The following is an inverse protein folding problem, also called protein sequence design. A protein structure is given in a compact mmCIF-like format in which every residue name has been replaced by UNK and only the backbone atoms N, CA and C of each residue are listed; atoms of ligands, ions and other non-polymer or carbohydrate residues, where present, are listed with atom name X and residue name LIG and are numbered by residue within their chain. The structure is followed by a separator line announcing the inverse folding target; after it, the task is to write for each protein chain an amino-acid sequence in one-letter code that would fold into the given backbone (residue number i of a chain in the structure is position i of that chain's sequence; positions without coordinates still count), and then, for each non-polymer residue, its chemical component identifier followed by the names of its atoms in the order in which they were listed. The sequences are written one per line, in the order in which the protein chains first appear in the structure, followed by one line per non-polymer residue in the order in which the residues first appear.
data_IF_206557775260
#
_entry.id   IF_206557775260
#
_cell.length_a   1.000
_cell.length_b   1.000
_cell.length_c   1.000
_cell.angle_alpha   90.00
_cell.angle_beta   90.00
_cell.angle_gamma   90.00
#
_symmetry.space_group_name_H-M   'P 1'
#
loop_
_entity.id
_entity.type
_entity.pdbx_description
1 polymer ?
#
# COMPACT_ATOMS: atom_id res chain seq x y z
N UNK A 1 -5.57 -28.20 -2.62
CA UNK A 1 -6.96 -27.52 -1.94
C UNK A 1 -6.62 -26.47 -1.04
N UNK A 2 -7.80 -25.40 -0.94
CA UNK A 2 -7.22 -24.37 -0.41
C UNK A 2 -7.70 -24.82 1.51
N UNK A 3 -7.09 -24.46 2.52
CA UNK A 3 -7.35 -24.53 3.75
C UNK A 3 -7.78 -23.37 4.01
N UNK A 4 -9.45 -23.47 4.26
CA UNK A 4 -10.72 -22.23 4.33
C UNK A 4 -10.72 -22.12 6.12
N UNK A 5 -9.15 -22.25 6.86
CA UNK A 5 -9.07 -22.46 8.02
C UNK A 5 -8.21 -21.39 8.10
N UNK A 6 -7.26 -21.14 7.35
CA UNK A 6 -6.64 -19.84 7.36
C UNK A 6 -7.06 -18.65 7.56
N UNK A 7 -5.69 -17.93 8.25
CA UNK A 7 -6.24 -16.55 8.22
C UNK A 7 -5.54 -15.75 7.01
N UNK A 8 -5.67 -15.26 6.23
CA UNK A 8 -4.76 -14.98 4.48
C UNK A 8 -4.69 -13.11 5.49
N UNK A 9 -3.63 -12.44 4.56
CA UNK A 9 -2.85 -11.28 5.09
C UNK A 9 -2.72 -10.63 3.60
N UNK A 10 -3.74 -9.76 3.89
CA UNK A 10 -3.10 -8.75 2.03
C UNK A 10 -2.71 -7.74 2.95
N UNK A 11 -2.13 -6.72 1.37
CA UNK A 11 -1.71 -5.59 1.45
C UNK A 11 -2.44 -4.86 0.16
N UNK A 12 -2.78 -4.03 0.66
CA UNK A 12 -3.95 -2.83 -0.63
C UNK A 12 -2.93 -1.76 -0.45
N UNK A 13 -2.48 -0.88 -1.92
CA UNK A 13 -2.06 0.41 -1.88
C UNK A 13 -2.88 1.19 -2.46
N UNK A 14 -3.55 2.38 -2.31
CA UNK A 14 -4.17 3.37 -3.26
C UNK A 14 -3.42 4.42 -3.35
N UNK A 15 -3.18 5.19 -4.87
CA UNK A 15 -2.77 5.96 -4.83
C UNK A 15 -3.50 7.00 -5.33
N UNK A 16 -3.65 8.33 -4.70
CA UNK A 16 -4.12 9.26 -4.93
C UNK A 16 -4.08 10.46 -5.36
N UNK A 17 -4.28 11.93 -5.94
CA UNK A 17 -3.60 12.71 -6.30
C UNK A 17 -2.84 13.84 -5.36
N UNK A 18 -3.25 13.26 -4.18
CA UNK A 18 -2.68 14.31 -2.95
C UNK A 18 -2.20 13.16 -1.90
N UNK A 19 -2.71 11.93 -1.90
CA UNK A 19 -2.02 11.11 -0.99
C UNK A 19 -2.05 9.46 -1.07
N UNK A 20 -0.87 9.14 -0.94
CA UNK A 20 -0.80 7.46 -0.83
C UNK A 20 -0.98 6.80 -0.05
N UNK A 21 -1.90 6.00 0.16
CA UNK A 21 -2.06 5.02 1.15
C UNK A 21 -1.87 3.38 1.00
N UNK A 22 -1.80 2.69 2.32
CA UNK A 22 -0.84 1.17 2.13
C UNK A 22 -1.91 0.67 3.27
N UNK A 23 -2.82 -0.25 3.01
CA UNK A 23 -2.92 -1.00 3.94
C UNK A 23 -2.81 -2.44 4.12
N UNK A 24 -2.69 -3.23 5.53
CA UNK A 24 -2.31 -4.30 5.77
C UNK A 24 -3.47 -5.07 6.40
N UNK A 25 -4.04 -5.94 5.75
CA UNK A 25 -5.22 -6.85 6.75
C UNK A 25 -5.08 -8.05 7.01
N UNK A 26 -5.78 -8.36 7.85
CA UNK A 26 -5.76 -10.04 8.12
C UNK A 26 -7.30 -10.33 7.55
N UNK A 27 -7.32 -11.24 7.06
CA UNK A 27 -8.77 -11.96 6.43
C UNK A 27 -8.71 -13.43 6.92
N UNK A 28 -9.60 -13.16 8.18
CA UNK A 28 -9.85 -14.88 8.82
C UNK A 28 -11.21 -15.50 8.28
N UNK A 29 -11.48 -16.38 8.89
CA UNK A 29 -11.98 -17.78 7.61
C UNK A 29 -13.76 -16.78 7.71
N UNK A 30 -14.29 -16.17 9.15
CA UNK A 30 -15.17 -15.56 9.31
C UNK A 30 -15.20 -14.30 8.29
N UNK A 31 -14.61 -13.88 7.65
CA UNK A 31 -14.50 -12.87 6.61
C UNK A 31 -14.76 -11.53 7.30
N UNK A 32 -13.94 -11.15 8.55
CA UNK A 32 -14.23 -9.71 8.90
C UNK A 32 -12.76 -9.38 9.27
N UNK A 33 -12.51 -8.51 8.31
CA UNK A 33 -11.01 -8.25 7.94
C UNK A 33 -10.77 -7.33 9.61
N UNK A 34 -9.28 -7.57 9.79
CA UNK A 34 -8.37 -6.71 11.13
C UNK A 34 -7.22 -6.03 9.95
N UNK A 35 -7.61 -5.15 10.56
CA UNK A 35 -6.44 -4.12 10.00
C UNK A 35 -5.52 -4.58 10.97
N UNK A 36 -3.95 -4.79 10.36
CA UNK A 36 -2.93 -5.21 11.04
C UNK A 36 -1.93 -3.73 10.64
N UNK A 37 -1.94 -3.06 9.63
CA UNK A 37 -1.35 -1.81 9.86
C UNK A 37 -1.65 -1.19 8.37
N UNK A 38 -1.50 0.53 8.61
CA UNK A 38 -2.50 1.58 8.15
C UNK A 38 -1.14 2.37 7.90
N UNK A 39 -0.56 2.99 7.21
CA UNK A 39 0.79 3.98 6.35
C UNK A 39 0.05 5.02 5.45
N UNK A 40 0.05 6.32 5.92
CA UNK A 40 -0.44 7.31 4.70
C UNK A 40 0.73 8.57 4.61
N UNK A 41 1.01 8.81 3.15
CA UNK A 41 2.22 9.82 2.97
C UNK A 41 1.21 10.56 2.03
N UNK A 42 1.61 11.69 2.37
CA UNK A 42 1.29 13.00 1.30
C UNK A 42 2.09 13.24 0.07
N UNK A 43 2.23 12.89 -1.20
CA UNK A 43 2.78 12.69 -2.25
C UNK A 43 2.51 13.88 -3.10
N UNK A 44 1.58 14.87 -3.17
CA UNK A 44 1.39 16.02 -3.97
C UNK A 44 1.46 15.87 -5.31
N UNK A 45 0.92 14.88 -5.89
CA UNK A 45 1.63 14.55 -7.20
C UNK A 45 0.86 15.37 -8.76
N UNK A 46 -0.38 15.90 -8.00
CA UNK A 46 -1.03 17.25 -8.49
C UNK A 46 0.10 18.83 -9.14
N UNK A 47 1.39 18.50 -8.02
CA UNK A 47 2.12 19.09 -7.77
C UNK A 47 3.28 19.16 -9.20
N UNK A 48 3.34 20.28 -10.09
CA UNK A 48 3.75 20.58 -11.18
C UNK A 48 3.38 20.26 -12.42
N UNK A 49 1.70 19.49 -12.24
CA UNK A 49 0.87 19.26 -13.40
C UNK A 49 0.26 20.43 -13.93
N UNK A 50 1.00 20.93 -15.11
CA UNK A 50 0.55 22.01 -15.53
C UNK A 50 -0.68 21.42 -16.59
N UNK A 51 -0.23 22.40 -17.59
CA UNK A 51 -0.93 22.06 -19.08
C UNK A 51 -0.24 21.00 -19.39
N UNK A 52 0.56 20.86 -19.25
CA UNK A 52 1.03 19.10 -19.71
C UNK A 52 0.12 17.97 -19.57
N UNK A 53 0.24 17.79 -18.33
CA UNK A 53 -0.87 16.84 -17.86
C UNK A 53 -0.58 15.67 -17.70
N UNK A 54 0.91 15.85 -17.17
CA UNK A 54 1.88 14.58 -16.87
C UNK A 54 2.61 15.18 -15.54
N UNK A 55 2.87 14.46 -15.03
CA UNK A 55 3.73 13.89 -13.19
C UNK A 55 5.13 14.53 -13.59
N UNK A 56 5.17 15.85 -12.66
CA UNK A 56 6.67 15.90 -12.87
C UNK A 56 7.75 15.07 -12.40
N UNK A 57 8.74 14.79 -12.90
CA UNK A 57 9.93 14.43 -12.44
C UNK A 57 9.97 14.03 -10.90
N UNK A 58 10.12 14.97 -10.14
CA UNK A 58 10.17 15.21 -8.33
C UNK A 58 8.74 14.35 -8.09
N UNK A 59 7.45 14.23 -8.30
CA UNK A 59 6.22 13.70 -8.26
C UNK A 59 6.43 12.38 -8.51
N UNK A 60 7.08 11.50 -9.43
CA UNK A 60 7.13 10.26 -10.00
C UNK A 60 8.41 9.89 -8.87
N UNK A 61 9.52 10.29 -8.77
CA UNK A 61 10.39 9.93 -7.18
C UNK A 61 10.02 9.70 -6.39
N UNK A 62 8.90 10.40 -6.26
CA UNK A 62 8.47 10.68 -4.47
C UNK A 62 7.44 9.45 -4.47
N UNK A 63 6.74 8.79 -5.85
CA UNK A 63 5.92 7.75 -5.91
C UNK A 63 6.78 6.54 -5.29
N UNK A 64 8.04 6.78 -6.55
CA UNK A 64 9.04 5.40 -6.50
C UNK A 64 9.39 5.17 -5.52
N UNK A 65 10.16 6.31 -4.58
CA UNK A 65 10.72 6.06 -3.09
C UNK A 65 9.32 5.51 -2.30
N UNK A 66 8.02 6.05 -2.07
CA UNK A 66 6.97 5.36 -1.04
C UNK A 66 6.94 4.08 -1.57
N UNK A 67 7.26 3.86 -2.65
CA UNK A 67 6.61 2.42 -2.96
C UNK A 67 7.49 1.23 -3.00
N UNK A 68 8.99 1.88 -2.72
CA UNK A 68 10.22 1.34 -2.22
C UNK A 68 10.10 0.92 -0.88
N UNK A 69 9.63 2.04 -0.33
CA UNK A 69 9.78 1.74 1.29
C UNK A 69 8.21 0.55 1.64
N UNK A 70 7.59 0.94 1.10
CA UNK A 70 6.17 0.41 1.28
C UNK A 70 6.44 -1.53 1.12
N UNK A 71 6.76 -1.54 -0.10
CA UNK A 71 7.57 -2.78 -0.65
C UNK A 71 7.98 -3.82 0.75
N UNK A 72 9.20 -3.05 1.03
CA UNK A 72 9.96 -3.61 2.50
C UNK A 72 9.24 -3.76 3.63
N UNK A 73 7.80 -2.45 3.71
CA UNK A 73 6.85 -3.23 4.85
C UNK A 73 5.98 -3.94 4.67
N UNK A 74 5.60 -4.06 3.42
CA UNK A 74 5.18 -5.12 2.91
C UNK A 74 5.51 -6.71 3.30
N UNK A 75 6.31 -6.91 2.55
CA UNK A 75 7.71 -8.12 2.64
C UNK A 75 7.62 -8.05 4.44
N UNK A 76 7.91 -7.45 5.07
CA UNK A 76 7.99 -7.56 6.43
C UNK A 76 6.61 -8.44 7.14
N UNK A 77 5.66 -7.72 6.93
CA UNK A 77 4.21 -8.26 7.41
C UNK A 77 3.23 -9.30 6.68
N UNK A 78 4.06 -9.53 5.82
CA UNK A 78 3.53 -10.73 5.02
C UNK A 78 4.39 -12.05 5.19
N UNK A 79 5.59 -11.83 5.48
CA UNK A 79 6.68 -12.68 6.41
C UNK A 79 6.48 -13.12 7.38
N UNK A 80 5.72 -12.30 8.91
CA UNK A 80 5.38 -12.12 9.63
C UNK A 80 3.99 -13.89 9.88
N UNK A 81 3.35 -13.27 8.54
CA UNK A 81 2.05 -13.87 8.89
C UNK A 81 2.49 -15.86 8.25
N UNK A 82 3.51 -15.91 7.64
CA UNK A 82 4.09 -17.02 7.62
C UNK A 82 5.08 -17.40 8.46
N UNK A 83 4.98 -17.59 9.46
CA UNK A 83 6.25 -18.28 10.34
C UNK A 83 5.52 -18.93 11.20
#
# INVERSE_FOLDING_TARGET
MKDSSRTMRLAGVDIGTLTCRLLIADLPPDGKLKEVRSERRILRLGEGVDQSKQLSGAAMDRVIQCLKEWHGLIDEEIGRAHV
#
